data_IF_439375679461
#
_entry.id   IF_439375679461
#
_cell.length_a   1.000
_cell.length_b   1.000
_cell.length_c   1.000
_cell.angle_alpha   90.00
_cell.angle_beta   90.00
_cell.angle_gamma   90.00
#
_symmetry.space_group_name_H-M   'P 1'
#
loop_
_entity.id
_entity.type
_entity.pdbx_description
1 polymer ?
#
# COMPACT_ATOMS: atom_id res chain seq x y z
N UNK A 1 31.49 -0.01 -24.70
CA UNK A 1 31.13 -0.38 -24.41
C UNK A 1 30.41 -0.93 -24.03
N UNK A 2 30.46 -0.68 -23.13
CA UNK A 2 29.84 -0.84 -22.79
C UNK A 2 29.76 -0.64 -21.67
N UNK A 3 28.90 -0.74 -21.42
CA UNK A 3 28.47 -0.60 -21.14
C UNK A 3 28.05 -0.64 -20.10
N UNK A 4 27.54 -0.36 -20.24
CA UNK A 4 27.16 0.35 -19.36
C UNK A 4 26.42 -0.66 -18.43
N UNK A 5 26.53 -0.39 -18.27
CA UNK A 5 25.80 -1.18 -17.34
C UNK A 5 25.57 -1.76 -16.82
N UNK A 6 25.79 -1.90 -16.97
CA UNK A 6 25.88 -2.63 -15.77
C UNK A 6 25.84 -1.68 -14.52
N UNK A 7 25.64 -1.23 -14.75
CA UNK A 7 25.11 -0.18 -13.72
C UNK A 7 23.82 -0.73 -12.83
N UNK A 8 23.21 -1.62 -12.91
CA UNK A 8 22.35 -2.08 -12.67
C UNK A 8 22.12 -2.02 -10.87
N UNK A 9 21.88 -1.39 -9.98
CA UNK A 9 21.87 -1.52 -8.56
C UNK A 9 21.11 -2.93 -8.33
N UNK A 10 21.98 -4.01 -7.93
CA UNK A 10 21.09 -5.06 -7.66
C UNK A 10 20.02 -4.84 -6.31
N UNK A 11 20.51 -3.25 -5.59
CA UNK A 11 19.17 -3.42 -4.60
C UNK A 11 18.42 -2.63 -5.18
N UNK A 12 18.34 -1.97 -6.06
CA UNK A 12 17.63 -0.93 -6.44
C UNK A 12 15.93 -1.37 -6.10
N UNK A 13 15.24 -0.05 -6.04
CA UNK A 13 13.79 0.02 -5.66
C UNK A 13 13.21 -0.15 -6.87
N UNK A 14 12.05 -1.15 -6.87
CA UNK A 14 11.29 -1.95 -7.84
C UNK A 14 11.00 -0.55 -8.50
N UNK A 15 11.06 -1.28 -9.99
CA UNK A 15 10.89 0.24 -10.57
C UNK A 15 9.42 0.78 -10.94
N UNK A 16 9.27 1.84 -11.24
CA UNK A 16 8.13 2.98 -10.76
C UNK A 16 7.50 2.79 -12.05
N UNK A 17 6.20 2.42 -12.50
CA UNK A 17 5.57 3.14 -13.60
C UNK A 17 4.49 3.90 -13.45
N UNK A 18 4.26 4.09 -14.83
CA UNK A 18 3.11 4.85 -15.00
C UNK A 18 1.70 3.84 -14.90
N UNK A 19 0.50 4.33 -14.57
CA UNK A 19 -0.83 3.22 -14.33
C UNK A 19 -1.72 3.91 -14.64
N UNK A 20 -2.48 3.41 -15.83
CA UNK A 20 -4.05 4.06 -15.89
C UNK A 20 -5.00 4.45 -14.73
N UNK A 21 -5.80 4.96 -14.18
CA UNK A 21 -6.08 4.94 -12.96
C UNK A 21 -7.49 4.16 -12.95
N UNK A 22 -7.64 3.78 -14.01
CA UNK A 22 -8.77 3.36 -13.92
C UNK A 22 -8.54 1.72 -14.12
N UNK A 23 -7.43 1.25 -13.95
CA UNK A 23 -6.61 0.20 -14.42
C UNK A 23 -6.32 -0.67 -12.55
N UNK A 24 -6.33 0.70 -11.77
CA UNK A 24 -6.50 -0.10 -10.16
C UNK A 24 -7.56 -0.32 -9.51
N UNK A 25 -7.01 -2.05 -8.93
CA UNK A 25 -8.07 -2.33 -8.15
C UNK A 25 -8.04 -2.15 -6.71
N UNK A 26 -9.41 -1.48 -6.35
CA UNK A 26 -9.40 -0.69 -5.22
C UNK A 26 -10.16 -1.10 -3.93
N UNK A 27 -10.04 -2.87 -3.87
CA UNK A 27 -10.58 -3.77 -3.45
C UNK A 27 -10.22 -3.33 -1.71
N UNK A 28 -8.90 -2.79 -1.11
CA UNK A 28 -8.26 -2.57 -0.04
C UNK A 28 -8.60 -1.03 0.64
N UNK A 29 -9.31 -0.34 -0.56
CA UNK A 29 -9.88 1.39 0.34
C UNK A 29 -10.49 1.22 1.71
N UNK A 30 -11.33 0.38 2.14
CA UNK A 30 -12.16 0.25 3.19
C UNK A 30 -10.86 -0.32 4.13
N UNK A 31 -9.83 -0.60 3.69
CA UNK A 31 -8.79 -0.99 4.94
C UNK A 31 -8.19 0.37 5.33
N UNK A 32 -8.55 1.15 4.75
CA UNK A 32 -7.83 2.70 4.88
C UNK A 32 -8.80 4.06 5.10
N UNK A 33 -8.14 4.83 6.40
CA UNK A 33 -9.42 5.74 7.36
C UNK A 33 -8.95 7.14 5.93
N UNK A 34 -10.05 7.54 6.08
CA UNK A 34 -10.12 8.79 5.37
C UNK A 34 -9.90 10.26 5.85
N UNK A 35 -9.29 11.09 5.50
CA UNK A 35 -9.07 12.72 6.62
C UNK A 35 -9.59 13.80 5.18
N UNK A 36 -10.56 13.92 5.00
CA UNK A 36 -11.08 15.69 4.54
C UNK A 36 -9.85 16.15 4.28
N UNK A 37 -9.69 17.11 5.51
CA UNK A 37 -8.84 18.05 5.44
C UNK A 37 -7.69 17.78 4.76
N UNK A 38 -7.36 16.77 5.26
CA UNK A 38 -5.83 15.99 4.59
C UNK A 38 -5.68 16.01 3.17
N UNK A 39 -6.90 15.91 2.67
CA UNK A 39 -6.73 15.39 1.04
C UNK A 39 -6.92 17.10 0.22
N UNK A 40 -7.95 17.49 0.99
CA UNK A 40 -7.95 18.95 0.34
C UNK A 40 -6.25 19.32 0.22
N UNK A 41 -5.81 19.43 1.50
CA UNK A 41 -4.43 20.18 1.25
C UNK A 41 -3.48 19.32 0.64
N UNK A 42 -3.68 17.65 0.04
CA UNK A 42 -2.79 17.03 -0.83
C UNK A 42 -3.42 17.58 -2.28
N UNK A 43 -4.73 17.68 -2.52
CA UNK A 43 -5.33 18.04 -3.64
C UNK A 43 -4.50 19.32 -3.99
N UNK A 44 -4.73 20.22 -3.77
CA UNK A 44 -3.31 21.83 -4.19
C UNK A 44 -2.42 21.49 -4.45
N UNK A 45 -1.32 20.35 -3.85
CA UNK A 45 -0.61 19.97 -3.59
C UNK A 45 0.08 19.23 -5.05
N UNK A 46 -0.95 18.10 -5.12
CA UNK A 46 -0.69 17.62 -6.37
C UNK A 46 -1.16 18.23 -7.79
N UNK A 47 -2.29 19.00 -7.84
CA UNK A 47 -2.20 20.45 -8.51
C UNK A 47 -1.56 20.94 -8.94
N UNK A 48 -0.58 21.47 -8.30
CA UNK A 48 0.76 22.41 -8.38
C UNK A 48 1.70 21.52 -8.75
N UNK A 49 1.56 20.24 -8.37
CA UNK A 49 3.35 19.40 -8.63
C UNK A 49 3.36 18.43 -8.81
N UNK A 50 1.65 17.78 -8.93
CA UNK A 50 1.85 16.41 -9.56
C UNK A 50 2.23 15.67 -8.49
N UNK A 51 1.83 14.11 -8.56
CA UNK A 51 2.36 13.40 -8.14
C UNK A 51 3.65 12.75 -7.27
N UNK A 52 4.05 13.20 -6.08
CA UNK A 52 5.50 13.31 -6.06
C UNK A 52 6.14 11.94 -5.66
N UNK A 53 5.14 11.21 -4.85
CA UNK A 53 5.61 10.22 -4.34
C UNK A 53 4.81 8.80 -5.08
N UNK A 54 5.19 7.93 -5.19
CA UNK A 54 4.18 6.77 -5.91
C UNK A 54 3.32 6.01 -5.64
N UNK A 55 2.40 5.66 -5.41
CA UNK A 55 1.06 4.95 -5.07
C UNK A 55 1.61 3.35 -4.85
N UNK A 56 1.23 2.85 -4.06
CA UNK A 56 1.72 1.65 -4.06
C UNK A 56 0.64 0.44 -3.93
N UNK A 57 1.32 -0.98 -5.05
CA UNK A 57 0.25 -1.63 -4.35
C UNK A 57 0.86 -3.17 -4.74
N UNK A 58 0.36 -4.16 -5.41
CA UNK A 58 0.49 -5.56 -5.60
C UNK A 58 0.17 -5.75 -7.33
N UNK A 59 1.06 -6.74 -7.70
CA UNK A 59 0.59 -6.80 -9.01
C UNK A 59 0.48 -8.46 -9.37
N UNK A 60 -0.90 -8.83 -9.31
CA UNK A 60 -1.36 -10.37 -9.10
C UNK A 60 -2.11 -10.30 -11.10
N UNK A 61 -0.53 -11.42 -11.57
CA UNK A 61 -1.08 -11.44 -12.56
C UNK A 61 -0.90 -10.31 -13.25
N UNK A 62 -2.51 -10.01 -14.10
CA UNK A 62 -2.61 -8.85 -14.94
C UNK A 62 -3.22 -7.69 -14.11
N UNK A 63 -4.03 -7.73 -12.69
CA UNK A 63 -3.91 -6.70 -12.26
C UNK A 63 -3.48 -5.84 -10.95
N UNK A 64 -3.53 -5.09 -10.83
CA UNK A 64 -2.56 -4.13 -9.87
C UNK A 64 -3.37 -3.26 -8.63
N UNK A 65 -3.74 -3.87 -7.80
CA UNK A 65 -4.15 -4.27 -6.38
C UNK A 65 -3.40 -2.94 -6.41
N UNK A 66 -4.19 -1.64 -5.63
CA UNK A 66 -3.89 -0.90 -4.67
C UNK A 66 -3.68 -0.94 -3.21
N UNK A 67 -2.86 -0.68 -2.65
CA UNK A 67 -2.52 -0.87 -0.85
C UNK A 67 -1.95 0.27 -0.13
N UNK A 68 -1.45 1.02 -0.65
CA UNK A 68 -1.33 2.51 -0.41
C UNK A 68 -1.25 3.97 -1.46
N UNK A 69 -1.70 5.20 -0.89
CA UNK A 69 -1.83 5.66 -1.48
C UNK A 69 -3.03 6.62 -2.51
N UNK A 70 -4.48 5.55 -1.86
CA UNK A 70 -5.80 6.04 -1.92
C UNK A 70 -6.16 7.39 -1.70
N UNK A 71 -5.88 8.10 -0.83
CA UNK A 71 -5.72 10.14 -0.96
C UNK A 71 -5.12 10.29 -2.27
N UNK A 72 -3.87 9.61 -2.55
CA UNK A 72 -3.18 10.29 -3.67
C UNK A 72 -4.29 9.97 -4.68
N UNK A 73 -4.92 8.68 -5.26
CA UNK A 73 -5.68 8.37 -5.98
C UNK A 73 -6.82 9.31 -6.36
N UNK A 74 -7.28 9.27 -5.35
CA UNK A 74 -8.83 10.17 -5.00
C UNK A 74 -8.05 11.81 -5.65
N UNK A 75 -7.60 12.10 -4.97
CA UNK A 75 -6.80 13.63 -5.76
C UNK A 75 -6.74 13.45 -7.55
N UNK A 76 -5.48 12.45 -7.48
CA UNK A 76 -6.17 12.38 -9.24
C UNK A 76 -6.67 12.29 -9.98
N UNK A 77 -7.95 11.21 -9.48
CA UNK A 77 -9.24 11.22 -9.94
C UNK A 77 -10.15 12.76 -9.78
N UNK A 78 -9.95 13.39 -8.98
CA UNK A 78 -10.17 14.29 -8.92
C UNK A 78 -10.04 15.40 -10.14
N UNK A 79 -8.36 15.41 -10.55
CA UNK A 79 -8.14 16.43 -11.13
C UNK A 79 -7.84 15.55 -12.68
N UNK A 80 -8.27 14.36 -12.43
CA UNK A 80 -8.54 14.00 -14.21
C UNK A 80 -6.96 13.67 -14.59
N UNK A 81 -5.96 13.14 -13.81
CA UNK A 81 -4.80 12.94 -14.58
C UNK A 81 -5.39 11.04 -14.87
N UNK A 82 -4.48 10.81 -16.02
CA UNK A 82 -5.15 9.71 -16.60
C UNK A 82 -4.15 8.53 -15.96
N UNK A 83 -2.97 8.98 -15.63
CA UNK A 83 -2.05 8.06 -15.22
C UNK A 83 -1.26 8.59 -13.82
N UNK A 84 -0.98 7.64 -13.14
CA UNK A 84 -0.50 7.91 -12.08
C UNK A 84 1.06 6.88 -11.66
N UNK A 85 1.90 7.19 -10.90
CA UNK A 85 3.34 6.61 -11.04
C UNK A 85 2.76 5.63 -9.61
N UNK A 86 3.32 3.92 -9.78
CA UNK A 86 2.85 3.04 -9.50
C UNK A 86 3.86 2.34 -9.39
N UNK A 87 4.29 1.74 -7.92
CA UNK A 87 5.09 0.84 -7.54
C UNK A 87 4.74 -0.63 -7.15
N UNK A 88 5.59 -1.29 -7.55
CA UNK A 88 4.83 -3.02 -7.57
C UNK A 88 5.44 -3.49 -5.95
N UNK A 89 4.51 -3.78 -4.55
CA UNK A 89 5.47 -4.39 -3.85
C UNK A 89 5.72 -5.50 -3.68
N UNK A 90 5.19 -6.52 -4.61
CA UNK A 90 5.16 -7.74 -5.04
C UNK A 90 4.24 -8.48 -5.57
N UNK A 91 3.84 -9.87 -5.91
CA UNK A 91 3.21 -10.62 -7.08
C UNK A 91 1.85 -10.91 -6.32
N UNK A 92 1.81 -10.84 -4.66
CA UNK A 92 0.57 -10.85 -4.11
C UNK A 92 0.06 -10.51 -3.09
N UNK A 93 -0.98 -10.48 -2.88
CA UNK A 93 -1.53 -9.65 -1.51
C UNK A 93 -0.49 -10.35 -0.29
N UNK A 94 -0.76 -10.79 -0.14
CA UNK A 94 0.09 -11.37 1.76
C UNK A 94 1.36 -10.65 1.53
N UNK A 95 2.10 -10.95 -0.06
CA UNK A 95 3.50 -10.32 0.35
C UNK A 95 3.83 -8.62 0.66
N UNK A 96 2.74 -7.97 -0.34
CA UNK A 96 2.68 -6.53 0.14
C UNK A 96 1.92 -6.42 0.76
N UNK A 97 0.84 -7.02 1.40
CA UNK A 97 0.38 -6.16 2.72
C UNK A 97 1.63 -6.42 3.74
N UNK A 98 2.00 -7.25 4.28
CA UNK A 98 3.25 -7.70 4.53
C UNK A 98 4.35 -6.63 5.23
N UNK A 99 4.84 -6.38 3.71
CA UNK A 99 5.72 -5.53 3.32
C UNK A 99 5.24 -3.61 4.03
N UNK A 100 4.01 -3.81 3.92
CA UNK A 100 3.24 -2.26 3.96
C UNK A 100 3.04 -2.44 5.65
N UNK A 101 3.01 -3.21 6.02
CA UNK A 101 2.95 -3.52 7.35
C UNK A 101 4.84 -3.54 7.85
N UNK A 102 5.68 -4.35 8.29
CA UNK A 102 6.65 -3.81 8.62
C UNK A 102 7.07 -2.03 8.47
N UNK A 103 6.92 -1.00 7.44
CA UNK A 103 6.81 -0.45 7.24
C UNK A 103 6.17 0.84 7.48
N UNK A 104 4.90 0.09 8.52
CA UNK A 104 3.70 0.88 8.80
C UNK A 104 4.21 2.20 9.44
N UNK A 105 4.84 2.42 10.24
CA UNK A 105 5.42 3.67 10.93
C UNK A 105 6.08 4.50 9.99
N UNK A 106 6.68 4.13 8.85
CA UNK A 106 7.43 4.91 7.65
C UNK A 106 5.74 5.17 7.03
N UNK A 107 4.94 4.87 6.59
CA UNK A 107 3.91 4.92 6.23
C UNK A 107 2.66 5.96 6.86
N UNK A 108 3.30 6.09 7.79
CA UNK A 108 1.70 6.34 8.28
C UNK A 108 0.62 5.51 8.53
N UNK A 109 0.58 4.46 8.71
CA UNK A 109 -0.25 3.44 9.47
C UNK A 109 -0.99 3.62 10.18
N UNK A 110 -2.18 3.91 10.62
CA UNK A 110 -3.04 3.90 11.75
C UNK A 110 -3.13 2.74 12.35
N UNK A 111 -3.34 2.88 13.59
CA UNK A 111 -3.36 0.97 14.19
C UNK A 111 -4.52 0.53 13.64
N UNK A 112 -5.60 1.36 13.49
CA UNK A 112 -6.96 0.82 12.92
C UNK A 112 -6.85 0.22 11.52
N UNK A 113 -5.85 0.84 11.18
CA UNK A 113 -5.45 0.54 9.42
C UNK A 113 -4.91 -0.82 9.17
N UNK A 114 -3.78 -0.47 10.60
CA UNK A 114 -2.67 -2.47 10.84
C UNK A 114 -3.75 -3.09 11.06
N UNK A 115 -4.72 -3.17 11.58
CA UNK A 115 -5.77 -4.00 12.38
C UNK A 115 -6.44 -4.13 10.86
N UNK A 116 -6.83 -3.94 10.22
CA UNK A 116 -7.71 -4.40 8.95
C UNK A 116 -6.93 -4.98 8.04
N UNK A 117 -5.99 -4.96 7.86
CA UNK A 117 -4.80 -5.48 7.12
C UNK A 117 -4.60 -6.69 7.76
N UNK A 118 -3.96 -6.37 9.33
CA UNK A 118 -3.84 -8.18 9.78
C UNK A 118 -4.70 -9.19 9.57
N UNK A 119 -6.03 -8.44 9.76
CA UNK A 119 -7.56 -9.15 9.64
C UNK A 119 -7.53 -9.80 8.17
N UNK A 120 -6.90 -9.08 7.20
CA UNK A 120 -7.16 -9.46 5.83
C UNK A 120 -5.83 -10.95 5.89
N UNK A 121 -4.71 -10.60 6.21
CA UNK A 121 -4.01 -11.75 6.07
C UNK A 121 -4.14 -12.94 6.68
N UNK A 122 -5.47 -12.73 8.38
CA UNK A 122 -5.58 -14.11 8.55
C UNK A 122 -6.86 -14.33 7.36
N UNK A 123 -7.91 -13.61 7.21
CA UNK A 123 -9.02 -14.18 7.28
C UNK A 123 -9.11 -14.81 5.11
N UNK A 124 -8.21 -13.65 4.50
CA UNK A 124 -8.02 -13.69 2.95
C UNK A 124 -7.25 -14.98 2.93
N UNK A 125 -5.63 -14.60 3.23
CA UNK A 125 -4.63 -14.82 2.81
C UNK A 125 -4.56 -16.22 4.18
N UNK A 126 -5.02 -16.62 4.92
CA UNK A 126 -4.74 -18.19 5.52
C UNK A 126 -3.77 -17.83 6.16
N UNK A 127 -3.34 -16.84 7.05
CA UNK A 127 -1.86 -17.15 7.55
C UNK A 127 -2.35 -16.79 9.14
N UNK A 128 -1.37 -17.60 10.04
CA UNK A 128 -1.85 -17.63 11.45
C UNK A 128 -1.02 -16.32 12.38
N UNK A 129 -1.75 -16.78 13.53
CA UNK A 129 -0.98 -15.49 14.00
C UNK A 129 0.49 -15.40 14.32
N UNK A 130 0.99 -16.74 14.54
CA UNK A 130 2.29 -16.86 14.45
C UNK A 130 3.09 -16.85 13.31
N UNK A 131 2.28 -16.82 12.16
CA UNK A 131 3.13 -16.49 10.50
C UNK A 131 3.24 -15.67 10.04
N UNK A 132 2.07 -14.20 10.91
CA UNK A 132 2.44 -12.51 10.22
C UNK A 132 2.73 -12.52 11.15
N UNK A 133 2.98 -12.72 12.64
CA UNK A 133 4.27 -12.00 13.97
C UNK A 133 5.68 -12.21 13.25
N UNK A 134 5.64 -13.70 12.59
CA UNK A 134 7.09 -13.75 12.23
C UNK A 134 7.48 -12.89 10.70
N UNK A 135 6.37 -12.77 10.08
CA UNK A 135 6.44 -11.96 8.65
C UNK A 135 6.86 -10.95 8.92
N UNK A 136 6.08 -10.23 9.53
CA UNK A 136 6.13 -8.56 10.03
C UNK A 136 6.93 -8.27 11.33
N UNK A 137 7.88 -9.45 11.97
CA UNK A 137 8.85 -8.93 12.46
C UNK A 137 8.46 -8.42 13.97
N UNK A 138 7.19 -8.58 14.11
CA UNK A 138 6.24 -8.30 14.83
C UNK A 138 6.57 -9.36 16.53
N UNK A 139 5.73 -8.88 17.62
CA UNK A 139 5.63 -10.22 18.78
C UNK A 139 3.92 -10.83 18.85
N UNK A 140 3.57 -11.73 18.55
CA UNK A 140 1.96 -12.33 18.48
C UNK A 140 1.54 -11.41 19.24
N UNK A 141 1.74 -11.11 20.48
CA UNK A 141 1.15 -10.12 21.33
C UNK A 141 0.59 -8.87 20.57
N UNK A 142 1.18 -7.83 19.44
CA UNK A 142 1.22 -6.99 18.62
C UNK A 142 0.30 -7.14 17.74
N UNK A 143 0.51 -8.61 17.16
CA UNK A 143 -0.66 -8.95 15.83
C UNK A 143 -1.77 -9.36 16.67
N UNK A 144 -2.21 -10.05 17.90
CA UNK A 144 -3.10 -10.30 18.14
C UNK A 144 -4.29 -9.14 19.65
N UNK A 145 -3.25 -8.23 19.63
CA UNK A 145 -4.27 -6.97 20.01
C UNK A 145 -5.08 -6.24 19.14
N UNK A 146 -4.23 -6.28 17.62
CA UNK A 146 -4.69 -5.43 16.73
C UNK A 146 -5.81 -5.95 16.35
N UNK A 147 -5.94 -7.78 16.29
CA UNK A 147 -6.71 -7.96 15.67
C UNK A 147 -8.27 -8.21 16.53
N UNK A 148 -7.70 -8.00 17.61
CA UNK A 148 -8.71 -7.90 18.98
C UNK A 148 -9.52 -6.41 18.57
N UNK A 149 -8.83 -5.38 17.82
CA UNK A 149 -9.49 -4.27 17.87
C UNK A 149 -10.12 -4.39 16.69
N UNK A 150 -9.85 -4.55 15.65
CA UNK A 150 -10.67 -5.19 14.62
C UNK A 150 -11.84 -5.41 14.86
N UNK A 151 -12.10 -7.03 15.59
CA UNK A 151 -13.62 -7.33 15.91
C UNK A 151 -14.43 -6.61 16.64
N UNK A 152 -13.65 -5.48 17.65
CA UNK A 152 -14.15 -4.21 17.86
C UNK A 152 -15.18 -3.32 16.87
N UNK A 153 -14.13 -3.11 15.91
CA UNK A 153 -15.05 -2.38 15.10
C UNK A 153 -16.46 -2.28 14.59
N UNK A 154 -16.85 -3.75 14.31
CA UNK A 154 -17.78 -4.13 13.72
C UNK A 154 -18.63 -4.75 13.50
#
# INVERSE_FOLDING_TARGET
MRPGPMNIPLEASPAQNDVELSYLDLRYDSCRMKAAAFEERLLGSIAERGIEEPLEGVEVGEKKILLNGFKRYRCARKLRLGAVPFVSMGEDAATGIVRLLKHSNAQGLKILEQAAFIDELKSACNMTVAQIAEAVARSKAWVSLRLGLFSQMG
#
